data_IF_509825607252
#
_entry.id   IF_509825607252
#
_cell.length_a   1.000
_cell.length_b   1.000
_cell.length_c   1.000
_cell.angle_alpha   90.00
_cell.angle_beta   90.00
_cell.angle_gamma   90.00
#
_symmetry.space_group_name_H-M   'P 1'
#
loop_
_entity.id
_entity.type
_entity.pdbx_description
1 polymer ?
#
# COMPACT_ATOMS: atom_id res chain seq x y z
N UNK A 1 10.37 18.31 16.15
CA UNK A 1 9.13 17.64 15.91
C UNK A 1 8.99 17.42 14.37
N UNK A 2 9.36 16.06 13.93
CA UNK A 2 9.69 15.97 12.33
C UNK A 2 7.91 16.22 11.79
N UNK A 3 8.03 16.13 10.08
CA UNK A 3 6.27 16.23 9.83
C UNK A 3 5.67 14.94 10.22
N UNK A 4 4.61 15.18 10.29
CA UNK A 4 3.88 13.57 11.08
C UNK A 4 3.88 12.61 9.99
N UNK A 5 4.07 12.67 8.75
CA UNK A 5 3.94 11.80 7.67
C UNK A 5 5.30 10.99 8.25
N UNK A 6 6.26 11.17 8.26
CA UNK A 6 7.87 10.92 8.52
C UNK A 6 7.58 9.52 9.99
N UNK A 7 6.70 9.84 10.65
CA UNK A 7 6.74 8.82 11.70
C UNK A 7 5.85 7.33 11.35
N UNK A 8 4.65 8.01 10.33
CA UNK A 8 3.79 7.30 9.62
C UNK A 8 4.54 6.62 8.60
N UNK A 9 5.82 7.09 7.70
CA UNK A 9 6.40 6.37 7.07
C UNK A 9 7.45 5.10 7.52
N UNK A 10 7.78 5.32 8.60
CA UNK A 10 8.83 4.50 9.33
C UNK A 10 7.74 3.16 10.04
N UNK A 11 6.79 3.51 10.49
CA UNK A 11 5.88 2.27 10.86
C UNK A 11 5.24 1.85 10.06
N UNK A 12 5.04 2.32 8.31
CA UNK A 12 4.57 1.08 7.22
C UNK A 12 5.76 0.43 6.87
N UNK A 13 7.43 0.96 7.18
CA UNK A 13 8.38 0.08 6.28
C UNK A 13 8.53 -0.95 8.02
N UNK A 14 8.61 -0.85 9.01
CA UNK A 14 8.30 -1.67 9.62
C UNK A 14 7.32 -2.85 9.68
N UNK A 15 5.84 -2.37 9.20
CA UNK A 15 4.52 -3.55 9.06
C UNK A 15 5.25 -3.72 7.88
N UNK A 16 6.06 -3.49 6.93
CA UNK A 16 6.51 -3.83 5.37
C UNK A 16 7.27 -5.28 5.98
N UNK A 17 8.41 -4.63 7.04
CA UNK A 17 9.04 -5.97 6.83
C UNK A 17 8.91 -6.94 7.79
N UNK A 18 7.53 -6.68 9.21
CA UNK A 18 6.90 -7.90 9.55
C UNK A 18 6.32 -8.92 9.15
N UNK A 19 5.39 -7.92 7.97
CA UNK A 19 4.76 -8.84 7.10
C UNK A 19 5.43 -9.50 6.38
N UNK A 20 6.71 -9.43 5.87
CA UNK A 20 7.71 -9.95 4.59
C UNK A 20 8.37 -11.39 5.38
N UNK A 21 8.65 -10.93 6.90
CA UNK A 21 9.34 -12.06 7.92
C UNK A 21 7.66 -12.89 8.14
N UNK A 22 6.74 -13.05 7.86
CA UNK A 22 5.57 -13.75 8.40
C UNK A 22 5.17 -13.63 9.72
N UNK A 23 6.03 -12.42 10.14
CA UNK A 23 5.60 -12.16 12.01
C UNK A 23 4.76 -13.00 12.45
N UNK A 24 3.37 -12.49 12.25
CA UNK A 24 2.12 -12.72 12.70
C UNK A 24 1.91 -14.73 12.47
N UNK A 25 2.47 -15.12 11.80
CA UNK A 25 2.41 -16.23 11.76
C UNK A 25 2.43 -17.32 12.80
N UNK A 26 3.65 -16.94 13.65
CA UNK A 26 4.19 -17.40 15.10
C UNK A 26 2.92 -17.17 16.14
N UNK A 27 2.46 -16.12 16.24
CA UNK A 27 1.08 -16.00 16.85
C UNK A 27 0.02 -16.50 16.37
N UNK A 28 -0.06 -17.55 15.64
CA UNK A 28 -0.99 -18.12 15.21
C UNK A 28 -2.16 -16.95 13.94
N UNK A 29 -1.85 -15.96 13.66
CA UNK A 29 -2.69 -14.98 13.14
C UNK A 29 -3.34 -15.49 11.74
N UNK A 30 -4.18 -15.48 11.26
CA UNK A 30 -4.43 -15.55 9.38
C UNK A 30 -3.52 -14.66 8.76
N UNK A 31 -3.52 -13.61 8.73
CA UNK A 31 -2.27 -12.32 8.00
C UNK A 31 -2.30 -11.53 8.86
N UNK A 32 -0.99 -10.43 8.69
CA UNK A 32 -0.52 -9.69 8.97
C UNK A 32 -2.21 -8.15 9.08
N UNK A 33 -2.47 -8.36 8.58
CA UNK A 33 -3.97 -7.23 8.34
C UNK A 33 -5.13 -7.75 9.88
N UNK A 34 -4.74 -8.92 9.73
CA UNK A 34 -5.95 -9.47 11.16
C UNK A 34 -5.03 -9.16 12.57
N UNK A 35 -3.48 -8.90 12.62
CA UNK A 35 -2.47 -9.07 13.28
C UNK A 35 -2.97 -7.44 13.53
N UNK A 36 -2.73 -6.64 12.66
CA UNK A 36 -2.57 -5.42 12.90
C UNK A 36 -3.83 -4.44 13.64
N UNK A 37 -5.16 -5.16 12.84
CA UNK A 37 -6.43 -5.15 13.59
C UNK A 37 -6.87 -5.45 14.79
N UNK A 38 -6.28 -6.68 15.49
CA UNK A 38 -6.44 -7.04 16.41
C UNK A 38 -5.24 -6.16 17.82
N UNK A 39 -3.65 -5.66 17.55
CA UNK A 39 -2.98 -5.29 18.13
C UNK A 39 -2.53 -3.73 18.31
N UNK A 40 -3.25 -3.39 16.64
CA UNK A 40 -3.58 -2.02 17.08
C UNK A 40 -4.74 -1.02 17.21
N UNK A 41 -5.73 -1.71 17.47
CA UNK A 41 -7.00 -1.52 16.66
C UNK A 41 -7.64 -0.59 16.06
N UNK A 42 -7.20 -1.12 14.78
CA UNK A 42 -7.86 -0.45 13.83
C UNK A 42 -8.78 -1.35 12.83
N UNK A 43 -9.61 -0.64 12.19
CA UNK A 43 -10.36 -1.50 11.11
C UNK A 43 -9.88 -2.51 10.43
N UNK A 44 -10.42 -3.73 10.14
CA UNK A 44 -9.97 -4.77 8.70
C UNK A 44 -9.56 -3.99 7.83
N UNK A 45 -10.38 -3.40 7.70
CA UNK A 45 -9.94 -2.23 5.91
C UNK A 45 -9.18 -1.38 6.12
N UNK A 46 -8.76 -0.88 7.17
CA UNK A 46 -8.01 0.35 7.51
C UNK A 46 -6.25 -0.45 7.70
N UNK A 47 -6.19 -1.30 8.24
CA UNK A 47 -5.39 -2.64 8.28
C UNK A 47 -4.86 -2.90 7.21
N UNK A 48 -5.52 -3.74 5.76
CA UNK A 48 -5.27 -3.90 4.75
C UNK A 48 -5.02 -2.97 4.17
N UNK A 49 -4.86 -1.78 4.19
CA UNK A 49 -4.69 -0.26 3.66
C UNK A 49 -3.09 -0.24 4.12
N UNK A 50 -2.73 -0.46 5.71
CA UNK A 50 -1.53 -0.18 5.76
C UNK A 50 -0.49 -1.36 5.19
N UNK A 51 -1.38 -2.85 5.07
CA UNK A 51 -0.63 -3.62 4.60
C UNK A 51 -0.02 -3.93 3.46
N UNK A 52 -1.14 -3.21 2.29
CA UNK A 52 -0.95 -3.07 0.79
C UNK A 52 -0.05 -1.95 0.39
N UNK A 53 0.27 -0.69 1.58
CA UNK A 53 0.93 0.54 1.27
C UNK A 53 2.28 0.11 1.58
N UNK A 54 2.35 -0.50 2.91
CA UNK A 54 4.20 -0.94 3.49
C UNK A 54 4.43 -2.36 2.37
N UNK A 55 3.65 -3.14 1.88
CA UNK A 55 4.36 -3.96 0.88
C UNK A 55 4.87 -3.17 -0.56
N UNK A 56 3.39 -2.25 -1.10
CA UNK A 56 4.17 -1.66 -1.97
C UNK A 56 5.86 -0.43 -2.03
N UNK A 57 5.71 -0.04 -1.04
CA UNK A 57 7.06 0.76 -0.82
C UNK A 57 8.68 -0.36 -0.60
N UNK A 58 8.28 -1.19 -1.07
CA UNK A 58 9.48 -2.09 -1.11
C UNK A 58 10.47 -2.21 -2.32
N UNK A 59 9.20 -1.94 -3.22
CA UNK A 59 10.01 -1.66 -4.47
C UNK A 59 10.03 -0.09 -5.33
N UNK A 60 9.75 1.01 -4.45
CA UNK A 60 9.33 2.48 -4.61
C UNK A 60 10.49 3.09 -3.97
N UNK A 61 12.01 3.03 -3.97
CA UNK A 61 12.91 3.98 -3.20
C UNK A 61 12.63 5.39 -3.10
N UNK A 62 12.35 6.15 -4.49
CA UNK A 62 12.26 7.60 -4.21
C UNK A 62 11.22 8.04 -4.10
N UNK A 63 10.00 7.14 -3.64
CA UNK A 63 8.61 7.55 -3.29
C UNK A 63 9.12 7.40 -1.51
N UNK A 64 9.61 6.27 -1.14
CA UNK A 64 9.75 5.75 0.18
C UNK A 64 10.87 7.13 1.02
N UNK A 65 11.93 7.38 0.16
CA UNK A 65 12.95 8.07 0.72
C UNK A 65 11.80 9.97 0.98
N UNK A 66 11.16 10.22 0.15
CA UNK A 66 10.33 11.60 0.44
C UNK A 66 8.93 11.62 1.25
N UNK A 67 8.77 9.89 1.63
CA UNK A 67 7.46 9.93 2.28
C UNK A 67 8.36 9.99 4.17
N UNK A 68 9.73 9.41 4.19
CA UNK A 68 10.34 9.31 5.52
C UNK A 68 11.00 10.48 5.51
N UNK A 69 11.43 11.71 4.66
CA UNK A 69 11.67 13.00 4.80
C UNK A 69 10.13 13.58 5.14
N UNK A 70 9.00 13.15 4.97
CA UNK A 70 7.90 13.78 5.32
C UNK A 70 7.32 14.69 4.18
N UNK A 71 8.30 14.58 2.72
CA UNK A 71 7.17 15.61 1.94
C UNK A 71 6.46 15.45 1.28
N UNK A 72 5.89 13.67 1.42
CA UNK A 72 4.59 13.48 0.99
C UNK A 72 3.62 13.03 2.20
N UNK A 73 2.55 13.28 1.77
CA UNK A 73 1.30 12.83 3.17
C UNK A 73 0.91 11.32 2.82
N UNK A 74 0.27 10.50 3.84
CA UNK A 74 0.02 9.14 3.70
C UNK A 74 -0.88 9.29 2.77
N UNK A 75 -1.78 10.35 2.69
CA UNK A 75 -3.16 9.82 1.56
C UNK A 75 -2.46 10.12 -0.05
N UNK A 76 -1.19 11.26 -0.16
CA UNK A 76 -1.07 10.95 -1.32
C UNK A 76 0.03 9.92 -1.43
N UNK A 77 0.80 8.91 -0.81
CA UNK A 77 1.49 7.75 -0.63
C UNK A 77 0.21 6.71 -1.11
N UNK A 78 -1.04 6.57 -0.37
CA UNK A 78 -1.64 5.50 -0.84
C UNK A 78 -2.27 5.67 -1.95
N UNK A 79 -2.56 7.12 -2.27
CA UNK A 79 -3.24 6.96 -4.15
C UNK A 79 -1.80 6.99 -4.72
N UNK A 80 -0.80 7.08 -4.86
CA UNK A 80 -0.04 6.88 -6.15
C UNK A 80 0.73 5.52 -6.13
N UNK A 81 0.63 4.62 -4.82
CA UNK A 81 1.22 3.48 -4.87
C UNK A 81 -0.04 2.05 -5.34
N UNK A 82 -1.28 2.73 -6.62
CA UNK A 82 -2.50 2.49 -6.52
C UNK A 82 -1.93 2.06 -8.57
N UNK A 83 -1.04 2.78 -8.85
CA UNK A 83 -0.63 3.47 -10.13
C UNK A 83 0.84 3.02 -10.14
N UNK A 84 1.47 3.15 -9.63
CA UNK A 84 3.02 3.33 -9.51
C UNK A 84 3.60 2.31 -10.23
N UNK A 85 4.65 2.14 -10.64
CA UNK A 85 5.51 1.30 -10.77
C UNK A 85 7.13 1.69 -10.99
N UNK A 86 8.14 0.84 -10.83
CA UNK A 86 9.45 1.06 -10.77
C UNK A 86 9.75 1.99 -12.40
N UNK A 87 8.87 2.04 -13.58
CA UNK A 87 9.27 2.95 -13.87
C UNK A 87 8.90 4.31 -14.68
N UNK A 88 7.78 4.64 -13.54
CA UNK A 88 7.02 5.74 -13.99
C UNK A 88 6.95 6.46 -12.12
N UNK A 89 7.97 5.88 -11.52
CA UNK A 89 8.00 6.33 -10.10
C UNK A 89 8.35 7.94 -10.10
N UNK A 90 9.20 8.11 -10.95
CA UNK A 90 10.22 9.57 -10.80
C UNK A 90 8.94 10.51 -11.15
N UNK A 91 8.00 10.68 -12.07
CA UNK A 91 6.77 10.96 -12.70
C UNK A 91 5.53 10.88 -11.69
N UNK A 92 5.77 10.12 -10.98
CA UNK A 92 4.27 9.76 -10.22
C UNK A 92 4.95 10.75 -8.65
N UNK A 93 6.41 10.67 -8.61
CA UNK A 93 7.02 11.38 -7.20
C UNK A 93 6.65 12.52 -7.44
N UNK A 94 7.26 13.54 -8.52
CA UNK A 94 7.76 14.98 -9.05
C UNK A 94 5.99 15.24 -8.94
N UNK A 95 4.71 14.62 -9.51
CA UNK A 95 3.40 15.36 -9.51
C UNK A 95 2.94 15.22 -7.97
N UNK A 96 3.21 14.00 -7.60
CA UNK A 96 2.58 13.76 -5.91
C UNK A 96 3.54 14.82 -4.97
N UNK A 97 4.25 15.72 -5.33
CA UNK A 97 5.28 17.03 -4.82
C UNK A 97 4.30 17.95 -4.99
N UNK A 98 4.05 18.44 -5.96
CA UNK A 98 3.00 19.50 -6.14
C UNK A 98 1.78 19.67 -6.08
N UNK A 99 0.96 18.24 -5.91
CA UNK A 99 -0.45 18.46 -6.19
C UNK A 99 -0.79 18.24 -4.56
N UNK A 100 -2.20 18.76 -4.11
CA UNK A 100 -2.67 18.46 -2.60
C UNK A 100 -3.10 17.13 -2.69
N UNK A 101 -3.30 16.15 -1.57
CA UNK A 101 -3.64 14.66 -1.79
C UNK A 101 -5.06 14.82 -2.76
N UNK A 102 -5.99 15.53 -2.64
CA UNK A 102 -7.55 15.61 -3.35
C UNK A 102 -7.12 15.69 -5.25
N UNK A 103 -6.14 16.49 -5.52
CA UNK A 103 -6.05 16.25 -6.47
C UNK A 103 -5.06 14.88 -7.08
N UNK A 104 -4.00 14.30 -6.04
CA UNK A 104 -3.73 13.43 -6.30
C UNK A 104 -4.46 12.29 -6.76
N UNK A 105 -5.40 12.07 -5.39
CA UNK A 105 -6.34 11.10 -5.58
C UNK A 105 -7.47 10.89 -6.96
N UNK A 106 -7.44 12.66 -6.89
CA UNK A 106 -8.04 12.78 -8.60
C UNK A 106 -7.60 11.68 -10.22
N UNK A 107 -6.00 12.97 -9.65
CA UNK A 107 -5.55 11.98 -10.63
C UNK A 107 -5.13 10.36 -11.07
N UNK A 108 -5.27 10.03 -9.95
CA UNK A 108 -4.87 8.46 -9.75
C UNK A 108 -6.16 7.66 -10.02
N UNK A 109 -7.75 8.45 -9.91
CA UNK A 109 -8.64 7.56 -10.19
C UNK A 109 -8.69 7.76 -11.78
N UNK A 110 -8.47 9.03 -12.59
CA UNK A 110 -8.36 9.22 -13.96
C UNK A 110 -7.98 8.44 -14.75
N UNK A 111 -6.41 8.16 -14.79
CA UNK A 111 -5.18 7.59 -14.72
C UNK A 111 -5.40 5.92 -14.74
N UNK A 112 -6.48 5.30 -13.47
CA UNK A 112 -6.61 3.95 -13.26
C UNK A 112 -7.83 3.43 -14.31
N UNK A 113 -9.03 4.31 -15.03
CA UNK A 113 -9.68 4.30 -15.85
C UNK A 113 -9.40 4.25 -17.36
N UNK A 114 -8.25 5.08 -17.68
CA UNK A 114 -7.47 5.44 -18.72
C UNK A 114 -6.96 3.41 -19.27
N UNK A 115 -6.32 3.36 -17.91
CA UNK A 115 -5.51 2.01 -18.35
C UNK A 115 -6.14 0.66 -18.12
N UNK A 116 -7.41 0.87 -17.69
CA UNK A 116 -8.85 0.03 -17.71
C UNK A 116 -9.64 0.02 -19.24
N UNK A 117 -9.36 1.05 -19.77
CA UNK A 117 -10.10 1.65 -20.97
C UNK A 117 -8.76 1.02 -22.24
N UNK A 118 -7.56 1.00 -21.77
CA UNK A 118 -6.60 0.86 -23.22
C UNK A 118 -6.39 -1.09 -22.97
N UNK A 119 -6.84 -1.14 -21.85
CA UNK A 119 -6.61 -3.05 -21.76
C UNK A 119 -7.97 -3.41 -21.39
N UNK A 120 -8.97 -3.17 -22.21
CA UNK A 120 -10.04 -3.73 -22.04
C UNK A 120 -10.10 -5.27 -22.08
N UNK A 121 -8.94 -5.94 -22.28
CA UNK A 121 -8.82 -7.44 -22.46
C UNK A 121 -7.57 -8.25 -21.29
N UNK A 122 -7.01 -7.11 -20.41
CA UNK A 122 -6.36 -7.05 -19.16
C UNK A 122 -6.74 -8.23 -18.44
N UNK A 123 -5.73 -9.22 -19.11
CA UNK A 123 -6.29 -11.13 -18.37
C UNK A 123 -5.68 -10.59 -17.16
N UNK A 124 -6.62 -10.57 -15.84
CA UNK A 124 -6.51 -11.62 -14.79
C UNK A 124 -5.03 -11.29 -13.68
N UNK A 125 -4.67 -10.60 -14.44
CA UNK A 125 -3.33 -9.97 -13.16
C UNK A 125 -3.67 -9.49 -11.72
N UNK A 126 -4.54 -9.52 -11.31
CA UNK A 126 -5.69 -9.49 -9.76
C UNK A 126 -5.61 -11.09 -9.26
N UNK A 127 -5.23 -12.14 -10.16
CA UNK A 127 -5.89 -13.51 -9.59
C UNK A 127 -5.33 -14.20 -8.81
N UNK A 128 -4.18 -13.17 -7.73
CA UNK A 128 -3.63 -13.27 -6.71
C UNK A 128 -4.00 -13.55 -5.71
N UNK A 129 -5.12 -12.50 -5.99
CA UNK A 129 -6.38 -12.34 -4.12
C UNK A 129 -7.10 -13.67 -4.59
N UNK A 130 -7.31 -14.64 -5.24
CA UNK A 130 -8.38 -16.11 -5.18
C UNK A 130 -7.62 -16.88 -4.35
N UNK A 131 -6.59 -16.72 -3.89
CA UNK A 131 -6.01 -18.28 -2.99
C UNK A 131 -6.21 -18.13 -1.96
N UNK A 132 -6.45 -16.76 -1.31
CA UNK A 132 -7.36 -17.17 -0.13
C UNK A 132 -8.78 -17.21 0.62
N UNK A 133 -9.24 -17.33 -0.63
CA UNK A 133 -10.84 -18.31 -0.14
C UNK A 133 -10.35 -19.70 -0.19
N UNK A 134 -9.48 -20.25 -0.23
CA UNK A 134 -9.41 -22.04 -0.18
C UNK A 134 -9.01 -22.55 0.97
N UNK A 135 -8.45 -21.68 1.82
CA UNK A 135 -7.54 -22.38 3.20
C UNK A 135 -9.10 -22.06 4.83
N UNK A 136 -10.19 -21.87 4.21
CA UNK A 136 -11.06 -21.72 5.17
C UNK A 136 -11.97 -22.97 5.42
N UNK A 137 -11.78 -23.86 4.52
CA UNK A 137 -12.58 -25.20 4.67
C UNK A 137 -11.22 -26.34 5.20
N UNK A 138 -11.44 -26.89 6.56
CA UNK A 138 -10.60 -27.80 6.74
C UNK A 138 -10.19 -27.53 8.12
N UNK A 139 -10.02 -28.28 9.40
CA UNK A 139 -9.15 -28.54 10.99
C UNK A 139 -8.78 -26.86 11.12
N UNK A 140 -8.68 -26.96 12.48
CA UNK A 140 -9.08 -27.48 13.63
C UNK A 140 -9.90 -26.40 14.85
#
# INVERSE_FOLDING_TARGET
MGPPHAATARWLLLIGEYDRRRGWFQEGILSCAHWLMWKCSVSLQTAREHVRVAGALEGLPAITAAFVAGELSYSKVRAITRIVTPANEDELLNMARYSTASQTDKFVRLYRGMLDDCDPDGEAAGATQRHNRRYLTHHF
#
